data_IF_661989620437
#
_entry.id   IF_661989620437
#
_cell.length_a   1.000
_cell.length_b   1.000
_cell.length_c   1.000
_cell.angle_alpha   90.00
_cell.angle_beta   90.00
_cell.angle_gamma   90.00
#
_symmetry.space_group_name_H-M   'P 1'
#
loop_
_entity.id
_entity.type
_entity.pdbx_description
1 polymer ?
#
# COMPACT_ATOMS: atom_id res chain seq x y z
N UNK A 1 -17.21 -28.36 42.67
CA UNK A 1 -15.59 -27.83 42.77
C UNK A 1 -14.89 -27.34 41.57
N UNK A 2 -15.22 -25.85 41.53
CA UNK A 2 -14.38 -25.27 40.56
C UNK A 2 -14.19 -25.07 39.26
N UNK A 3 -15.00 -24.87 38.39
CA UNK A 3 -14.47 -24.07 37.50
C UNK A 3 -13.12 -24.05 37.26
N UNK A 4 -11.92 -24.48 36.13
CA UNK A 4 -10.96 -23.87 35.79
C UNK A 4 -11.54 -23.04 34.80
N UNK A 5 -11.44 -21.81 35.35
CA UNK A 5 -11.36 -20.82 34.02
C UNK A 5 -10.30 -21.11 33.00
N UNK A 6 -10.34 -21.50 32.01
CA UNK A 6 -9.35 -21.31 30.76
C UNK A 6 -8.28 -20.33 31.23
N UNK A 7 -7.41 -20.83 30.68
CA UNK A 7 -6.24 -19.05 30.88
C UNK A 7 -6.25 -18.65 29.86
N UNK A 8 -7.19 -17.62 29.74
CA UNK A 8 -6.79 -16.46 28.76
C UNK A 8 -5.61 -15.77 28.96
N UNK A 9 -4.80 -16.13 27.54
CA UNK A 9 -3.54 -15.82 27.64
C UNK A 9 -3.67 -14.28 28.05
N UNK A 10 -3.09 -13.87 28.96
CA UNK A 10 -3.07 -12.24 29.72
C UNK A 10 -2.58 -11.65 27.71
N UNK A 11 -3.66 -10.58 27.73
CA UNK A 11 -3.60 -9.98 26.15
C UNK A 11 -1.80 -9.21 25.99
N UNK A 12 -1.68 -8.03 26.98
CA UNK A 12 -0.65 -7.83 27.60
C UNK A 12 0.73 -9.16 27.25
N UNK A 13 0.74 -10.41 28.24
CA UNK A 13 1.44 -11.45 27.75
C UNK A 13 1.89 -11.85 26.16
N UNK A 14 0.90 -11.73 25.39
CA UNK A 14 0.62 -11.98 24.11
C UNK A 14 1.27 -10.42 23.17
N UNK A 15 1.12 -9.50 23.14
CA UNK A 15 1.61 -8.12 22.97
C UNK A 15 2.60 -8.37 22.92
N UNK A 16 3.77 -8.78 24.65
CA UNK A 16 4.45 -8.59 25.02
C UNK A 16 5.59 -9.89 24.12
N UNK A 17 4.74 -10.90 23.81
CA UNK A 17 5.40 -11.61 23.10
C UNK A 17 5.58 -11.47 21.36
N UNK A 18 4.75 -10.79 20.87
CA UNK A 18 4.70 -10.30 19.37
C UNK A 18 5.73 -9.38 19.38
N UNK A 19 6.12 -8.47 20.40
CA UNK A 19 7.26 -7.15 20.26
C UNK A 19 8.15 -7.71 20.32
N UNK A 20 9.16 -9.24 21.13
CA UNK A 20 9.81 -9.27 21.35
C UNK A 20 10.37 -10.13 19.85
N UNK A 21 9.57 -10.99 19.45
CA UNK A 21 9.63 -11.25 18.28
C UNK A 21 9.95 -10.63 17.22
N UNK A 22 9.11 -9.51 17.31
CA UNK A 22 9.27 -8.66 16.17
C UNK A 22 10.81 -7.97 16.12
N UNK A 23 11.14 -7.42 17.68
CA UNK A 23 12.91 -7.21 17.82
C UNK A 23 13.76 -8.15 17.53
N UNK A 24 13.47 -9.65 17.59
CA UNK A 24 14.55 -10.51 17.12
C UNK A 24 14.41 -10.50 15.67
N UNK A 25 13.79 -10.53 15.10
CA UNK A 25 13.58 -10.60 13.30
C UNK A 25 14.09 -9.17 13.24
N UNK A 26 14.35 -7.66 14.01
CA UNK A 26 14.99 -6.77 13.16
C UNK A 26 16.45 -7.05 13.56
N UNK A 27 16.38 -7.23 14.73
CA UNK A 27 17.73 -7.81 15.26
C UNK A 27 18.94 -8.68 14.28
N UNK A 28 18.10 -9.73 13.77
CA UNK A 28 18.41 -10.71 12.87
C UNK A 28 18.89 -9.80 11.74
N UNK A 29 18.23 -9.23 11.01
CA UNK A 29 17.92 -8.27 9.54
C UNK A 29 19.49 -7.98 9.60
N UNK A 30 19.21 -6.97 11.28
CA UNK A 30 20.70 -6.10 11.53
C UNK A 30 21.98 -7.03 11.58
N UNK A 31 22.02 -8.26 12.14
CA UNK A 31 23.16 -9.11 11.87
C UNK A 31 23.52 -9.68 10.71
N UNK A 32 22.39 -10.03 9.90
CA UNK A 32 22.32 -10.74 8.32
C UNK A 32 22.83 -9.64 7.01
N UNK A 33 22.80 -7.96 7.43
CA UNK A 33 23.56 -6.78 6.63
C UNK A 33 24.77 -6.61 7.07
N UNK A 34 25.19 -6.38 8.50
CA UNK A 34 26.35 -5.99 8.83
C UNK A 34 27.68 -7.09 9.80
N UNK A 35 26.91 -8.41 10.05
CA UNK A 35 28.18 -8.74 10.74
C UNK A 35 28.13 -10.42 9.75
N UNK A 36 26.78 -11.26 8.85
CA UNK A 36 26.95 -12.38 8.11
C UNK A 36 28.09 -12.26 7.30
N UNK A 37 28.27 -11.23 5.97
CA UNK A 37 28.70 -11.07 4.85
C UNK A 37 30.65 -10.93 5.60
N UNK A 38 30.62 -10.47 6.91
CA UNK A 38 31.99 -10.44 7.00
C UNK A 38 32.50 -11.98 7.92
N UNK A 39 31.81 -12.46 8.17
CA UNK A 39 32.31 -13.95 8.78
C UNK A 39 32.05 -15.04 8.10
N UNK A 40 31.50 -14.66 6.55
CA UNK A 40 31.51 -15.80 5.62
C UNK A 40 32.21 -15.66 4.17
N UNK A 41 32.51 -14.63 3.86
CA UNK A 41 33.15 -13.76 2.99
C UNK A 41 34.80 -14.06 3.13
N UNK A 42 34.80 -15.23 4.26
CA UNK A 42 35.64 -15.89 4.81
C UNK A 42 35.82 -17.66 4.18
N UNK A 43 34.47 -17.63 3.67
CA UNK A 43 34.33 -18.84 3.49
C UNK A 43 33.68 -19.19 2.00
N UNK A 44 34.25 -19.88 0.94
CA UNK A 44 33.49 -20.08 -0.62
C UNK A 44 32.20 -20.97 -0.71
N UNK A 45 32.07 -21.59 0.65
CA UNK A 45 30.85 -22.47 0.52
C UNK A 45 29.55 -22.15 0.88
N UNK A 46 29.25 -20.34 1.08
CA UNK A 46 27.10 -20.65 0.74
C UNK A 46 27.18 -19.55 -0.37
N UNK A 47 26.34 -20.52 -1.00
CA UNK A 47 25.62 -19.88 -2.08
C UNK A 47 24.37 -18.95 -2.24
N UNK A 48 23.78 -17.89 -2.86
CA UNK A 48 23.42 -17.13 -2.46
C UNK A 48 21.84 -17.48 -2.79
N UNK A 49 21.42 -18.84 -2.74
CA UNK A 49 20.26 -19.37 -2.23
C UNK A 49 20.50 -19.65 -0.93
N UNK A 50 21.45 -19.73 -0.07
CA UNK A 50 21.36 -20.37 1.06
C UNK A 50 21.21 -18.95 2.30
N UNK A 51 21.46 -17.47 1.38
CA UNK A 51 21.41 -16.34 2.12
C UNK A 51 19.48 -16.29 2.39
N UNK A 52 19.22 -16.40 0.72
CA UNK A 52 17.48 -15.94 0.59
C UNK A 52 16.78 -17.24 1.58
N UNK A 53 16.88 -18.26 1.63
CA UNK A 53 16.60 -19.46 2.39
C UNK A 53 16.35 -18.98 4.10
N UNK A 54 17.54 -18.60 4.54
CA UNK A 54 17.45 -17.84 5.57
C UNK A 54 16.85 -16.90 6.12
N UNK A 55 16.66 -15.64 4.95
CA UNK A 55 15.66 -14.54 5.60
C UNK A 55 14.25 -14.86 5.43
N UNK A 56 13.80 -15.85 4.70
CA UNK A 56 12.64 -16.42 4.71
C UNK A 56 11.87 -17.52 6.09
N UNK A 57 13.32 -18.21 6.51
CA UNK A 57 13.54 -18.59 7.64
C UNK A 57 13.13 -17.54 9.20
N UNK A 58 14.40 -16.62 8.83
CA UNK A 58 14.32 -15.65 10.32
C UNK A 58 12.65 -14.94 9.99
N UNK A 59 12.32 -14.01 8.94
CA UNK A 59 11.42 -13.71 9.14
C UNK A 59 9.58 -14.65 8.86
N UNK A 60 9.82 -15.84 9.20
CA UNK A 60 8.97 -16.86 9.21
C UNK A 60 7.64 -16.42 7.87
N UNK A 61 8.44 -16.40 7.03
CA UNK A 61 8.01 -16.43 5.45
C UNK A 61 7.96 -17.71 4.57
N UNK A 62 8.83 -18.45 4.97
CA UNK A 62 8.24 -20.32 4.75
C UNK A 62 7.25 -20.83 4.88
N UNK A 63 7.29 -22.25 3.99
CA UNK A 63 5.85 -23.14 4.54
C UNK A 63 6.30 -23.69 5.72
N UNK A 64 4.95 -23.65 6.80
CA UNK A 64 4.73 -24.45 7.71
C UNK A 64 6.04 -25.87 7.78
N UNK A 65 6.21 -26.54 6.76
CA UNK A 65 6.62 -27.75 7.08
C UNK A 65 8.46 -27.65 6.52
N UNK A 66 8.89 -26.38 6.10
CA UNK A 66 10.29 -26.00 6.21
C UNK A 66 11.15 -26.00 7.78
N UNK A 67 10.21 -25.41 8.61
CA UNK A 67 10.78 -25.29 10.31
C UNK A 67 10.95 -26.35 10.70
N UNK A 68 10.27 -27.87 10.58
CA UNK A 68 10.50 -28.84 11.29
C UNK A 68 11.98 -29.56 10.91
N UNK A 69 12.20 -30.14 11.94
CA UNK A 69 13.73 -30.81 11.66
C UNK A 69 13.21 -32.28 12.39
N UNK A 70 13.52 -33.28 11.76
CA UNK A 70 13.70 -34.88 12.07
C UNK A 70 12.39 -35.38 13.48
N UNK A 71 12.23 -34.88 13.80
CA UNK A 71 11.14 -35.81 14.72
C UNK A 71 9.37 -35.26 14.45
N UNK A 72 9.25 -34.95 12.94
CA UNK A 72 7.84 -35.13 12.67
C UNK A 72 6.58 -34.16 13.95
N UNK A 73 7.61 -33.67 14.86
CA UNK A 73 6.21 -32.84 16.00
C UNK A 73 6.36 -31.60 15.75
N UNK A 74 5.08 -30.88 15.78
CA UNK A 74 4.14 -31.63 15.66
C UNK A 74 3.48 -32.74 14.86
N UNK A 75 3.04 -33.40 15.60
CA UNK A 75 2.23 -34.58 14.43
C UNK A 75 0.56 -33.68 13.53
N UNK A 76 0.50 -33.84 12.61
CA UNK A 76 -0.22 -33.38 11.45
C UNK A 76 -2.26 -33.53 11.65
N UNK A 77 -1.65 -34.76 12.27
CA UNK A 77 -3.58 -35.26 12.67
C UNK A 77 -3.89 -35.64 13.97
N UNK A 78 -4.60 -35.05 14.13
CA UNK A 78 -6.20 -35.28 13.89
C UNK A 78 -6.79 -33.39 14.10
N UNK A 79 -6.14 -32.42 13.97
CA UNK A 79 -6.36 -31.25 14.68
C UNK A 79 -5.61 -30.36 14.16
N UNK A 80 -4.50 -30.47 12.76
CA UNK A 80 -4.16 -29.16 12.34
C UNK A 80 -3.06 -28.50 13.37
N UNK A 81 -3.16 -29.05 14.36
CA UNK A 81 -2.17 -28.59 15.47
C UNK A 81 -0.84 -27.93 15.02
N UNK A 82 -0.31 -28.36 14.43
CA UNK A 82 0.93 -28.01 13.62
C UNK A 82 0.48 -26.42 12.83
N UNK A 83 -0.51 -26.07 11.99
CA UNK A 83 -0.66 -25.20 11.26
C UNK A 83 -0.99 -23.90 12.50
N UNK A 84 -1.90 -24.60 13.47
CA UNK A 84 -2.13 -23.60 14.80
C UNK A 84 -0.78 -23.29 15.68
N UNK A 85 0.05 -24.15 15.71
CA UNK A 85 1.36 -23.57 16.42
C UNK A 85 2.12 -22.62 15.48
N UNK A 86 1.99 -23.10 14.14
CA UNK A 86 3.29 -22.41 13.31
C UNK A 86 2.43 -20.67 13.25
N UNK A 87 0.81 -20.70 13.50
CA UNK A 87 0.45 -19.35 13.13
C UNK A 87 1.00 -18.78 14.48
N UNK A 88 0.40 -19.39 15.25
CA UNK A 88 0.55 -18.71 16.66
C UNK A 88 1.96 -18.11 17.06
N UNK A 89 3.16 -19.10 16.58
CA UNK A 89 4.44 -17.96 16.54
C UNK A 89 5.21 -17.44 15.53
N UNK A 90 4.34 -18.00 14.38
CA UNK A 90 4.53 -16.61 13.55
C UNK A 90 3.92 -15.25 13.03
N UNK A 91 2.44 -14.93 13.25
CA UNK A 91 1.56 -14.19 13.47
C UNK A 91 2.18 -12.98 14.18
N UNK A 92 3.50 -12.12 13.68
CA UNK A 92 3.87 -11.31 14.21
C UNK A 92 4.29 -10.40 13.35
N UNK A 93 3.85 -8.85 14.04
CA UNK A 93 4.17 -7.47 12.96
C UNK A 93 5.58 -7.37 12.91
N UNK A 94 6.22 -6.87 11.99
CA UNK A 94 7.03 -6.45 11.52
C UNK A 94 7.12 -4.50 12.12
N UNK A 95 8.96 -4.31 12.80
CA UNK A 95 9.15 -3.23 13.09
C UNK A 95 9.60 -2.21 11.27
N UNK A 96 9.36 -0.78 11.52
CA UNK A 96 9.74 -0.17 9.79
C UNK A 96 11.36 -0.38 9.72
N UNK A 97 12.17 -0.07 10.80
CA UNK A 97 12.91 -0.39 10.63
C UNK A 97 13.09 -2.14 10.14
N UNK A 98 12.75 -2.88 10.37
CA UNK A 98 13.32 -4.44 9.34
C UNK A 98 13.10 -3.85 7.99
N UNK A 99 11.79 -3.28 7.99
CA UNK A 99 11.89 -2.70 5.96
C UNK A 99 12.90 -2.40 5.76
N UNK A 100 13.55 -1.03 6.49
CA UNK A 100 15.10 -0.34 5.48
C UNK A 100 15.69 -1.39 5.54
N UNK A 101 16.06 -2.23 6.67
CA UNK A 101 17.37 -3.39 6.56
C UNK A 101 17.00 -4.13 5.58
N UNK A 102 15.74 -4.84 5.20
CA UNK A 102 15.66 -5.67 3.75
C UNK A 102 15.71 -4.82 2.68
N UNK A 103 15.59 -3.90 2.74
CA UNK A 103 15.95 -2.86 1.27
C UNK A 103 17.44 -3.00 1.26
N UNK A 104 18.17 -2.44 1.62
CA UNK A 104 19.53 -2.63 2.26
C UNK A 104 20.32 -3.80 1.60
N UNK A 105 19.65 -4.81 2.55
CA UNK A 105 20.05 -6.15 2.17
C UNK A 105 20.01 -6.52 0.63
N UNK A 106 18.92 -6.27 0.11
CA UNK A 106 18.34 -5.85 -1.24
C UNK A 106 19.43 -5.17 -2.31
N UNK A 107 19.40 -4.17 -2.30
CA UNK A 107 20.45 -3.45 -3.08
C UNK A 107 22.04 -3.91 -2.73
N UNK A 108 22.53 -4.61 -1.50
CA UNK A 108 23.92 -4.76 -1.23
C UNK A 108 24.14 -6.02 -2.33
N UNK A 109 25.24 -6.02 -3.25
CA UNK A 109 25.67 -6.58 -4.17
C UNK A 109 26.07 -7.97 -3.54
N UNK A 110 26.92 -7.80 -2.24
CA UNK A 110 27.76 -9.18 -1.66
C UNK A 110 26.66 -10.18 -1.62
N UNK A 111 25.53 -10.02 -1.46
CA UNK A 111 24.72 -11.29 -0.92
C UNK A 111 23.97 -11.94 -2.47
N UNK A 112 23.69 -11.02 -3.26
CA UNK A 112 23.27 -11.55 -5.00
C UNK A 112 21.84 -12.18 -4.93
N UNK A 113 21.17 -11.50 -3.60
CA UNK A 113 19.54 -11.50 -3.85
C UNK A 113 18.97 -10.83 -4.88
N UNK A 114 17.83 -11.28 -5.94
CA UNK A 114 17.34 -10.77 -7.25
C UNK A 114 16.19 -10.35 -6.58
N UNK A 115 16.43 -9.00 -6.59
CA UNK A 115 15.21 -7.58 -6.59
C UNK A 115 13.97 -8.30 -6.40
N UNK A 116 13.47 -8.85 -6.60
CA UNK A 116 12.09 -8.82 -6.73
C UNK A 116 11.83 -10.26 -5.80
N UNK A 117 12.72 -11.00 -4.98
CA UNK A 117 12.56 -11.77 -4.30
C UNK A 117 12.48 -10.73 -3.12
N UNK A 118 13.12 -9.66 -2.29
CA UNK A 118 13.11 -8.71 -1.39
C UNK A 118 11.80 -7.85 -1.39
N UNK A 119 11.35 -7.57 -2.75
CA UNK A 119 10.10 -7.09 -3.02
C UNK A 119 9.10 -7.91 -2.70
N UNK A 120 8.63 -9.41 -2.91
CA UNK A 120 7.75 -10.64 -2.58
C UNK A 120 8.10 -10.51 -1.03
N UNK A 121 9.22 -10.31 -0.34
CA UNK A 121 9.45 -10.73 1.01
C UNK A 121 9.21 -9.75 1.58
N UNK A 122 9.19 -8.66 1.51
CA UNK A 122 8.31 -7.31 1.65
C UNK A 122 6.98 -7.25 1.39
N UNK A 123 6.40 -7.31 0.55
CA UNK A 123 4.80 -7.93 0.17
C UNK A 123 4.25 -8.46 1.27
N UNK A 124 4.84 -9.68 1.44
CA UNK A 124 4.15 -11.01 2.38
C UNK A 124 4.39 -10.25 4.09
N UNK A 125 5.58 -9.88 4.07
CA UNK A 125 5.60 -9.27 5.72
C UNK A 125 4.49 -7.45 5.97
N UNK A 126 4.07 -7.01 5.34
CA UNK A 126 3.32 -6.08 5.19
C UNK A 126 1.84 -6.29 5.57
N UNK A 127 1.42 -7.36 4.62
CA UNK A 127 0.06 -7.93 4.65
C UNK A 127 0.15 -8.62 6.09
N UNK A 128 1.05 -9.89 6.37
CA UNK A 128 1.31 -10.40 7.70
C UNK A 128 0.79 -9.50 8.69
N UNK A 129 1.74 -8.10 8.89
CA UNK A 129 1.43 -7.39 9.92
C UNK A 129 -0.22 -6.82 10.07
N UNK A 130 -0.64 -6.39 8.54
CA UNK A 130 -1.63 -5.84 8.65
C UNK A 130 -2.38 -6.86 9.24
N UNK A 131 -2.64 -7.77 9.01
CA UNK A 131 -3.39 -9.00 9.55
C UNK A 131 -3.91 -9.19 10.93
N UNK A 132 -2.54 -9.00 11.60
CA UNK A 132 -2.31 -9.30 12.85
C UNK A 132 -2.48 -8.20 13.79
N UNK A 133 -2.38 -7.15 13.27
CA UNK A 133 -2.87 -5.33 13.79
C UNK A 133 -4.55 -5.70 14.24
N UNK A 134 -4.93 -6.19 13.16
CA UNK A 134 -6.54 -6.48 12.92
C UNK A 134 -6.96 -7.14 14.05
N UNK A 135 -5.99 -8.27 14.20
CA UNK A 135 -7.15 -8.85 15.87
C UNK A 135 -6.47 -8.04 17.07
N UNK A 136 -5.81 -6.38 16.77
CA UNK A 136 -5.20 -5.94 17.99
C UNK A 136 -6.43 -5.16 18.94
N UNK A 137 -6.86 -4.68 19.90
CA UNK A 137 -7.71 -3.79 20.42
C UNK A 137 -7.33 -2.34 19.15
N UNK A 138 -8.86 -1.99 19.41
CA UNK A 138 -8.89 -0.53 18.94
C UNK A 138 -8.06 0.65 19.31
N UNK A 139 -7.33 0.32 20.56
CA UNK A 139 -7.36 1.43 21.47
C UNK A 139 -5.50 1.34 21.78
N UNK A 140 -5.15 0.00 20.73
CA UNK A 140 -3.52 -0.23 20.62
C UNK A 140 -3.53 0.61 19.60
N UNK A 141 -1.58 1.38 20.05
CA UNK A 141 -1.21 2.65 19.31
C UNK A 141 -0.17 1.53 18.49
N UNK A 142 -0.22 1.25 17.33
CA UNK A 142 0.32 0.40 16.26
C UNK A 142 1.87 1.39 16.48
N UNK A 143 3.23 0.29 16.90
CA UNK A 143 4.57 0.85 16.39
C UNK A 143 5.26 0.27 15.48
N UNK A 144 4.37 -0.64 14.95
CA UNK A 144 5.16 -1.63 13.63
C UNK A 144 4.72 -1.14 12.42
N UNK A 145 5.77 -1.23 11.44
CA UNK A 145 6.18 -0.51 9.94
C UNK A 145 6.21 1.15 9.70
N UNK A 146 6.50 1.17 11.33
CA UNK A 146 6.29 3.07 11.24
C UNK A 146 7.65 3.38 11.12
N UNK A 147 7.23 4.51 9.75
CA UNK A 147 8.85 5.22 9.28
C UNK A 147 8.84 6.58 9.72
N UNK A 148 9.89 7.40 9.75
CA UNK A 148 10.14 8.58 10.44
C UNK A 148 9.52 9.26 9.53
N UNK A 149 9.40 10.20 9.56
CA UNK A 149 8.87 11.16 8.57
C UNK A 149 10.16 11.64 7.46
N UNK A 150 11.21 11.31 8.01
CA UNK A 150 12.38 12.03 8.04
C UNK A 150 13.04 11.05 7.26
N UNK A 151 12.73 9.80 7.05
CA UNK A 151 13.24 8.51 6.33
C UNK A 151 12.34 8.33 5.30
N UNK A 152 10.92 8.72 5.20
CA UNK A 152 10.22 8.57 4.15
C UNK A 152 10.37 8.51 2.48
N UNK A 153 11.28 9.25 2.54
CA UNK A 153 12.01 10.26 1.12
C UNK A 153 13.39 9.07 0.53
N UNK A 154 14.26 8.54 1.86
CA UNK A 154 15.54 8.12 1.63
C UNK A 154 15.00 6.74 1.12
N UNK A 155 13.73 6.28 2.06
CA UNK A 155 13.48 4.82 1.98
C UNK A 155 12.69 4.52 0.85
N UNK A 156 11.80 5.52 0.33
CA UNK A 156 11.25 5.29 -1.54
C UNK A 156 12.14 4.95 -2.33
N UNK A 157 13.42 5.96 -2.04
CA UNK A 157 14.59 6.17 -3.08
C UNK A 157 15.10 5.01 -3.46
N UNK A 158 15.62 4.00 -1.65
CA UNK A 158 16.03 2.78 -1.87
C UNK A 158 15.14 2.08 -2.20
N UNK A 159 14.29 2.14 -1.88
CA UNK A 159 13.00 0.57 -2.31
C UNK A 159 12.68 0.74 -3.91
N UNK A 160 12.55 1.85 -4.49
CA UNK A 160 12.50 1.88 -5.89
C UNK A 160 13.99 1.64 -6.47
N UNK A 161 14.85 1.97 -5.74
CA UNK A 161 16.15 1.74 -6.33
C UNK A 161 15.63 -0.40 -6.91
N UNK A 162 15.33 -0.96 -6.01
CA UNK A 162 15.57 -2.40 -5.85
C UNK A 162 14.52 -2.93 -7.52
N UNK A 163 13.67 -1.52 -8.04
CA UNK A 163 13.15 -1.82 -9.23
C UNK A 163 13.74 -2.09 -10.60
N UNK A 164 15.24 -1.52 -10.64
CA UNK A 164 16.10 -1.03 -11.65
C UNK A 164 16.49 -1.78 -12.84
N UNK A 165 16.06 -1.66 -13.52
CA UNK A 165 16.62 -2.21 -14.90
C UNK A 165 18.19 -2.16 -15.00
N UNK A 166 18.83 -3.20 -14.47
CA UNK A 166 20.15 -3.31 -15.00
C UNK A 166 20.69 -3.68 -16.09
N UNK A 167 21.70 -2.33 -16.85
CA UNK A 167 21.69 -2.65 -18.28
C UNK A 167 23.10 -3.44 -18.25
N UNK A 168 23.33 -4.90 -19.05
CA UNK A 168 24.89 -5.79 -18.99
C UNK A 168 25.57 -4.97 -19.24
N UNK A 169 27.11 -5.20 -18.53
CA UNK A 169 28.11 -4.26 -18.11
C UNK A 169 29.17 -4.70 -19.91
N UNK A 170 29.08 -5.87 -20.46
CA UNK A 170 29.59 -6.16 -21.82
C UNK A 170 29.45 -5.44 -22.41
N UNK A 171 28.14 -4.53 -22.81
CA UNK A 171 27.93 -4.20 -23.92
C UNK A 171 28.74 -2.59 -24.13
N UNK A 172 29.33 -2.02 -25.08
CA UNK A 172 30.02 -1.29 -24.78
C UNK A 172 29.13 -0.09 -25.61
N UNK A 173 29.12 1.42 -25.14
CA UNK A 173 27.83 2.15 -26.00
C UNK A 173 28.83 2.75 -27.08
N UNK A 174 28.19 3.83 -27.85
CA UNK A 174 28.96 4.98 -28.32
C UNK A 174 29.27 6.06 -27.39
N UNK A 175 30.64 6.84 -27.61
CA UNK A 175 31.07 7.78 -26.65
C UNK A 175 30.06 9.04 -26.71
N UNK A 176 29.09 9.23 -27.63
CA UNK A 176 28.04 10.37 -27.23
C UNK A 176 26.73 9.96 -26.83
N UNK A 177 26.60 8.46 -26.72
CA UNK A 177 25.27 8.01 -26.62
C UNK A 177 24.90 8.47 -24.76
N UNK A 178 24.03 9.01 -24.39
CA UNK A 178 23.65 8.74 -23.08
C UNK A 178 22.65 7.67 -22.54
N UNK A 179 23.30 6.96 -22.20
CA UNK A 179 22.67 5.34 -21.54
C UNK A 179 21.20 6.38 -20.70
N UNK A 180 20.51 5.87 -20.46
CA UNK A 180 19.10 6.22 -19.20
C UNK A 180 19.33 5.23 -18.29
N UNK A 181 19.25 5.94 -17.20
CA UNK A 181 19.53 5.21 -15.92
C UNK A 181 18.44 5.07 -15.02
N UNK A 182 17.22 5.84 -15.31
CA UNK A 182 16.26 5.43 -14.73
C UNK A 182 15.15 4.76 -15.57
N UNK A 183 15.42 3.22 -15.96
CA UNK A 183 14.28 2.51 -15.98
C UNK A 183 14.38 1.48 -14.82
N UNK A 184 13.07 0.93 -14.87
CA UNK A 184 12.50 -0.05 -13.83
C UNK A 184 12.14 -1.39 -14.81
N UNK A 185 12.26 -2.62 -14.27
CA UNK A 185 11.42 -3.81 -14.72
C UNK A 185 9.39 -2.82 -14.33
N UNK A 186 8.74 -3.26 -15.09
CA UNK A 186 7.17 -2.48 -14.86
C UNK A 186 6.85 -3.35 -13.89
N UNK A 187 6.91 -4.72 -14.04
CA UNK A 187 6.09 -5.58 -12.91
C UNK A 187 6.44 -4.94 -11.47
N UNK A 188 8.05 -5.07 -11.13
CA UNK A 188 8.27 -4.93 -10.20
C UNK A 188 7.87 -3.74 -9.75
N UNK A 189 7.73 -2.68 -10.45
CA UNK A 189 8.15 -1.18 -10.31
C UNK A 189 6.35 -1.26 -9.67
N UNK A 190 5.24 -1.89 -10.64
CA UNK A 190 3.65 -1.69 -10.09
C UNK A 190 3.84 -2.71 -8.37
N UNK A 191 4.58 -3.67 -8.57
CA UNK A 191 4.24 -4.10 -7.39
C UNK A 191 4.89 -3.24 -6.11
N UNK A 192 5.52 -2.66 -6.31
CA UNK A 192 6.28 -2.12 -4.96
C UNK A 192 5.17 -0.32 -5.39
N UNK A 193 4.91 -0.08 -5.50
CA UNK A 193 4.29 0.60 -5.92
C UNK A 193 2.33 0.51 -4.78
N UNK A 194 2.21 -1.18 -5.25
CA UNK A 194 0.86 -1.79 -4.34
C UNK A 194 1.84 -1.95 -2.56
N UNK A 195 2.93 -1.91 -2.69
CA UNK A 195 3.50 -2.38 -1.01
C UNK A 195 3.38 -0.74 -0.71
N UNK A 196 3.65 0.30 -1.37
CA UNK A 196 3.46 1.66 -0.90
C UNK A 196 2.34 2.07 -0.52
N UNK A 197 1.60 1.56 -0.95
CA UNK A 197 -0.04 2.13 -0.93
C UNK A 197 -0.63 0.97 0.18
N UNK A 198 -0.02 0.13 0.96
CA UNK A 198 -0.14 -1.07 1.88
C UNK A 198 0.33 0.28 2.88
N UNK A 199 1.28 0.33 2.90
CA UNK A 199 2.52 1.10 4.02
C UNK A 199 1.37 2.47 3.62
N UNK A 200 1.36 3.15 3.13
CA UNK A 200 0.59 4.91 3.27
C UNK A 200 -1.03 4.50 3.88
N UNK A 201 -1.51 3.32 3.53
CA UNK A 201 -2.78 2.75 4.63
C UNK A 201 -2.88 2.51 6.21
N UNK A 202 -1.56 1.80 6.24
CA UNK A 202 -1.46 1.44 7.09
C UNK A 202 -0.64 2.73 8.78
N UNK A 203 0.06 3.64 8.12
CA UNK A 203 0.80 4.65 8.54
C UNK A 203 0.31 5.85 7.77
N UNK A 204 -1.00 5.99 8.48
CA UNK A 204 -2.03 7.08 7.15
C UNK A 204 -0.89 8.89 7.57
N UNK A 205 -0.64 9.16 8.92
CA UNK A 205 -0.09 10.33 9.50
C UNK A 205 1.16 10.45 8.99
N UNK A 206 2.03 9.65 8.92
CA UNK A 206 3.28 9.90 8.58
C UNK A 206 3.44 9.41 6.68
N UNK A 207 3.80 8.24 7.19
CA UNK A 207 4.42 7.83 5.50
C UNK A 207 2.87 7.86 4.61
N UNK A 208 1.81 7.98 5.01
CA UNK A 208 0.98 8.27 3.61
C UNK A 208 0.51 9.66 3.61
N UNK A 209 0.89 10.27 5.04
CA UNK A 209 0.98 12.14 4.12
C UNK A 209 1.71 12.45 3.74
N UNK A 210 3.07 11.93 3.62
CA UNK A 210 4.36 11.96 2.80
C UNK A 210 4.16 11.78 1.32
N UNK A 211 3.27 10.18 1.22
CA UNK A 211 3.09 9.85 -0.22
C UNK A 211 1.99 11.17 -0.91
N UNK A 212 0.91 11.14 0.04
CA UNK A 212 -0.08 12.39 -0.46
C UNK A 212 0.30 13.68 -0.87
N UNK A 213 0.97 14.14 -0.07
CA UNK A 213 1.88 15.31 -0.74
C UNK A 213 2.92 15.17 -1.86
N UNK A 214 3.93 14.22 -1.85
CA UNK A 214 5.07 14.33 -2.58
C UNK A 214 4.98 13.14 -3.92
N UNK A 215 4.03 12.76 -3.64
CA UNK A 215 4.09 11.13 -4.89
C UNK A 215 3.01 11.04 -5.45
N UNK A 216 2.39 11.52 -6.45
CA UNK A 216 1.39 11.87 -7.44
C UNK A 216 0.57 10.29 -7.77
N UNK A 217 1.62 9.35 -8.11
CA UNK A 217 1.48 8.28 -8.67
C UNK A 217 0.74 7.18 -7.30
N UNK A 218 1.14 7.07 -6.08
CA UNK A 218 0.43 6.58 -5.14
C UNK A 218 -1.00 6.84 -4.67
N UNK A 219 -0.71 8.58 -4.52
CA UNK A 219 -1.53 9.54 -3.94
C UNK A 219 -2.89 8.98 -4.65
N UNK A 220 -2.64 9.29 -6.13
CA UNK A 220 -4.00 8.51 -7.00
C UNK A 220 -4.46 7.33 -6.54
N UNK A 221 -3.77 5.73 -6.60
CA UNK A 221 -4.23 4.98 -5.49
C UNK A 221 -5.15 5.00 -4.28
N UNK A 222 -4.33 5.94 -3.59
CA UNK A 222 -5.18 6.37 -2.16
C UNK A 222 -6.47 6.88 -1.97
N UNK A 223 -6.91 7.79 -3.26
CA UNK A 223 -7.70 8.60 -4.13
C UNK A 223 -8.99 7.57 -4.61
N UNK A 224 -8.56 6.20 -4.73
CA UNK A 224 -9.40 5.37 -5.60
C UNK A 224 -9.89 4.82 -4.59
N UNK A 225 -9.03 3.83 -3.48
CA UNK A 225 -9.45 3.71 -2.40
C UNK A 225 -10.59 4.31 -1.73
N UNK A 226 -10.24 5.80 -1.18
CA UNK A 226 -11.04 6.69 -0.80
C UNK A 226 -12.50 6.86 -1.43
N UNK A 227 -12.72 7.03 -2.71
CA UNK A 227 -13.74 7.24 -3.10
C UNK A 227 -14.27 6.00 -3.45
N UNK A 228 -13.79 4.70 -3.87
CA UNK A 228 -14.29 3.55 -4.17
C UNK A 228 -14.37 3.71 -5.74
N UNK A 229 -13.85 4.55 -6.18
CA UNK A 229 -13.71 4.93 -7.85
C UNK A 229 -12.25 4.22 -8.50
N UNK A 230 -12.32 3.21 -9.35
CA UNK A 230 -11.27 2.24 -10.06
C UNK A 230 -11.30 2.25 -11.06
N UNK A 231 -11.31 3.92 -11.42
CA UNK A 231 -11.30 4.32 -13.01
C UNK A 231 -10.26 5.23 -13.06
N UNK A 232 -9.59 5.26 -14.08
CA UNK A 232 -8.32 6.28 -14.46
C UNK A 232 -8.41 7.36 -15.63
N UNK A 233 -7.96 8.31 -14.76
CA UNK A 233 -8.39 9.12 -13.95
C UNK A 233 -8.92 8.72 -13.16
N UNK A 234 -9.26 9.20 -11.55
CA UNK A 234 -10.27 8.61 -10.72
C UNK A 234 -11.43 10.26 -10.96
N UNK A 235 -12.13 10.06 -10.97
CA UNK A 235 -13.37 11.06 -11.21
C UNK A 235 -12.99 12.48 -9.63
N UNK A 236 -12.53 12.18 -8.82
CA UNK A 236 -11.76 12.70 -8.07
C UNK A 236 -10.76 13.85 -8.42
N UNK A 237 -9.96 13.20 -9.79
CA UNK A 237 -9.04 14.01 -10.11
C UNK A 237 -9.41 15.19 -11.18
N UNK A 238 -10.20 14.89 -11.81
CA UNK A 238 -10.87 15.48 -12.97
C UNK A 238 -10.99 16.58 -12.57
N UNK A 239 -10.98 17.55 -12.75
CA UNK A 239 -10.62 19.22 -12.22
C UNK A 239 -12.13 19.42 -13.30
N UNK A 240 -12.11 20.04 -14.96
CA UNK A 240 -12.65 20.27 -15.66
C UNK A 240 -12.24 19.26 -16.84
N UNK A 241 -13.02 19.28 -18.26
CA UNK A 241 -12.92 18.71 -19.50
C UNK A 241 -11.65 19.06 -20.09
N UNK A 242 -11.55 20.34 -20.07
CA UNK A 242 -9.69 20.91 -20.56
C UNK A 242 -8.20 20.27 -19.75
N UNK A 243 -9.14 19.95 -18.03
CA UNK A 243 -7.77 19.36 -17.74
C UNK A 243 -7.66 18.21 -18.23
N UNK A 244 -8.87 17.52 -17.99
CA UNK A 244 -8.84 15.81 -18.64
C UNK A 244 -8.07 15.70 -19.97
N UNK A 245 -8.37 16.97 -20.88
CA UNK A 245 -7.85 16.89 -22.07
C UNK A 245 -6.34 16.62 -21.74
N UNK A 246 -5.68 17.77 -21.51
CA UNK A 246 -4.13 18.00 -20.94
C UNK A 246 -3.47 17.03 -20.56
N UNK A 247 -4.61 16.54 -19.73
CA UNK A 247 -3.90 15.44 -18.81
C UNK A 247 -3.66 14.04 -19.32
N UNK A 248 -4.71 13.26 -20.78
CA UNK A 248 -4.06 12.30 -21.62
C UNK A 248 -3.14 13.50 -22.78
N UNK A 249 -3.47 13.89 -23.43
CA UNK A 249 -2.48 14.47 -24.09
C UNK A 249 -0.79 14.60 -23.38
N UNK A 250 -0.82 15.08 -22.31
CA UNK A 250 0.65 15.30 -21.68
C UNK A 250 0.74 13.51 -21.40
N UNK A 251 0.04 12.66 -20.96
CA UNK A 251 0.03 10.91 -21.31
C UNK A 251 0.66 11.00 -21.87
N UNK A 252 -0.15 10.94 -23.55
CA UNK A 252 0.68 10.49 -24.52
C UNK A 252 1.72 10.67 -25.03
N UNK A 253 2.55 12.34 -24.88
CA UNK A 253 3.90 12.80 -25.37
C UNK A 253 4.50 11.81 -24.16
N UNK A 254 4.46 11.62 -23.47
CA UNK A 254 5.35 11.03 -22.37
C UNK A 254 5.46 9.33 -22.79
N UNK A 255 4.31 9.14 -23.08
CA UNK A 255 4.51 7.58 -23.61
C UNK A 255 5.17 7.21 -24.83
N UNK A 256 5.36 8.65 -25.80
CA UNK A 256 5.82 8.54 -26.87
C UNK A 256 7.56 8.50 -26.71
N UNK A 257 7.76 9.58 -25.64
CA UNK A 257 9.07 9.55 -25.25
C UNK A 257 10.11 8.35 -24.66
N UNK A 258 9.06 8.04 -23.69
CA UNK A 258 9.22 6.69 -22.98
C UNK A 258 9.95 5.53 -23.68
N UNK A 259 8.94 5.09 -24.66
CA UNK A 259 9.01 4.39 -25.77
C UNK A 259 10.49 4.76 -26.79
N UNK A 260 10.25 6.03 -27.75
CA UNK A 260 11.48 6.21 -28.41
C UNK A 260 13.08 5.78 -27.58
N UNK A 261 13.15 6.04 -26.26
CA UNK A 261 14.28 5.70 -25.09
C UNK A 261 14.28 4.82 -25.05
N UNK A 262 13.57 3.78 -24.61
CA UNK A 262 13.24 2.33 -24.96
C UNK A 262 13.73 1.27 -25.78
N UNK A 263 13.23 2.07 -27.07
CA UNK A 263 14.01 1.39 -28.59
C UNK A 263 15.09 1.79 -29.01
N UNK A 264 15.45 3.37 -28.09
CA UNK A 264 16.91 3.53 -28.63
C UNK A 264 18.20 2.83 -27.63
N UNK A 265 17.64 2.10 -26.85
CA UNK A 265 18.31 1.57 -25.33
C UNK A 265 18.68 -0.31 -26.35
N UNK A 266 17.86 -0.67 -26.49
CA UNK A 266 17.60 -1.80 -27.29
C UNK A 266 17.80 -1.90 -28.71
N UNK A 267 18.04 -1.16 -29.34
CA UNK A 267 18.65 -0.83 -30.97
C UNK A 267 20.29 -1.11 -30.54
N UNK A 268 20.77 0.00 -29.50
CA UNK A 268 22.12 -0.49 -29.21
C UNK A 268 22.41 -1.81 -28.28
N UNK A 269 21.83 -2.29 -28.10
CA UNK A 269 21.74 -3.42 -27.01
C UNK A 269 22.02 -4.53 -28.10
N UNK A 270 21.19 -4.69 -29.39
CA UNK A 270 21.14 -5.97 -29.68
C UNK A 270 21.90 -5.89 -31.30
N UNK A 271 22.49 -4.49 -31.44
CA UNK A 271 23.45 -4.61 -32.32
C UNK A 271 23.78 -5.73 -33.12
N UNK A 272 24.17 -6.06 -34.26
CA UNK A 272 24.11 -5.53 -35.49
C UNK A 272 22.05 -5.87 -35.67
N UNK A 273 21.16 -5.98 -35.13
CA UNK A 273 20.14 -6.44 -35.63
C UNK A 273 19.22 -5.31 -35.45
N UNK A 274 18.46 -4.95 -36.73
CA UNK A 274 17.13 -3.97 -36.82
C UNK A 274 16.35 -4.17 -35.75
N UNK A 275 16.19 -3.04 -34.50
CA UNK A 275 15.14 -3.12 -33.36
C UNK A 275 13.83 -2.18 -34.05
N UNK A 276 12.39 -2.68 -33.93
CA UNK A 276 12.06 -1.69 -34.06
C UNK A 276 10.43 -2.08 -33.05
N UNK A 277 9.69 -1.79 -33.20
CA UNK A 277 8.29 -1.73 -32.02
C UNK A 277 7.72 -3.48 -32.36
N UNK A 278 7.73 -3.91 -33.51
CA UNK A 278 7.22 -5.21 -33.48
C UNK A 278 8.16 -6.42 -33.02
N UNK A 279 9.56 -6.10 -32.74
CA UNK A 279 10.45 -7.09 -32.46
C UNK A 279 11.13 -6.69 -30.69
N UNK A 280 10.54 -5.53 -30.29
CA UNK A 280 10.76 -4.95 -29.62
C UNK A 280 11.14 -6.21 -28.16
N UNK A 281 11.84 -6.47 -27.17
CA UNK A 281 12.09 -7.62 -26.38
C UNK A 281 11.78 -6.64 -24.83
N UNK A 282 12.33 -5.02 -24.63
CA UNK A 282 12.18 -4.60 -23.74
C UNK A 282 10.81 -3.92 -23.52
N UNK A 283 10.10 -2.85 -24.38
CA UNK A 283 8.96 -2.37 -24.44
C UNK A 283 8.30 -3.25 -23.57
N UNK A 284 7.09 -2.70 -23.00
CA UNK A 284 6.45 -3.35 -21.81
C UNK A 284 6.76 -4.18 -20.58
N UNK A 285 8.44 -4.43 -21.26
CA UNK A 285 8.99 -4.67 -19.45
C UNK A 285 9.80 -3.86 -18.94
N UNK A 286 9.97 -2.85 -19.42
CA UNK A 286 10.84 -1.89 -18.82
C UNK A 286 9.77 -0.52 -18.85
N UNK A 287 9.72 0.50 -18.46
CA UNK A 287 9.53 1.79 -17.79
C UNK A 287 9.92 2.55 -16.96
N UNK A 288 10.12 4.29 -17.19
CA UNK A 288 10.82 5.10 -16.93
C UNK A 288 10.47 4.64 -15.99
N UNK A 289 11.61 5.29 -14.86
CA UNK A 289 11.03 5.05 -12.89
C UNK A 289 11.17 7.37 -12.98
N UNK A 290 9.63 7.31 -12.72
CA UNK A 290 9.36 8.96 -12.10
C UNK A 290 8.18 8.46 -10.91
N UNK A 291 8.48 8.76 -9.83
CA UNK A 291 7.26 8.48 -9.30
C UNK A 291 6.37 9.86 -8.91
N UNK A 292 6.94 11.07 -9.57
CA UNK A 292 6.27 12.56 -10.20
C UNK A 292 5.27 12.55 -10.77
N UNK A 293 5.67 11.27 -11.75
CA UNK A 293 4.79 11.07 -13.03
C UNK A 293 3.85 10.10 -12.68
N UNK A 294 2.57 10.92 -13.25
CA UNK A 294 1.12 9.35 -13.29
C UNK A 294 1.48 8.94 -14.61
N UNK A 295 1.48 7.30 -14.57
CA UNK A 295 1.19 6.74 -15.26
C UNK A 295 0.08 5.57 -15.55
N UNK A 296 -0.29 5.07 -16.58
CA UNK A 296 -1.24 4.26 -16.47
C UNK A 296 -0.50 2.22 -16.26
N UNK A 297 -0.82 2.33 -15.27
CA UNK A 297 -0.60 0.26 -15.24
C UNK A 297 -1.26 -0.72 -16.78
N UNK A 298 -0.82 -0.19 -17.56
CA UNK A 298 -1.26 -1.16 -18.70
C UNK A 298 0.34 -2.78 -18.52
N UNK A 299 -0.64 -3.40 -18.51
CA UNK A 299 -0.41 -4.91 -18.65
C UNK A 299 0.23 -5.06 -20.33
N UNK A 300 1.04 -6.66 -20.29
CA UNK A 300 1.25 -6.94 -21.56
C UNK A 300 -0.14 -7.19 -22.28
N UNK A 301 -1.18 -7.44 -22.15
CA UNK A 301 -2.65 -7.64 -22.66
C UNK A 301 -3.45 -6.64 -23.28
N UNK A 302 -2.88 -5.52 -22.15
CA UNK A 302 -3.09 -4.03 -22.67
C UNK A 302 -4.45 -4.04 -21.88
N UNK A 303 -4.62 -4.70 -20.98
CA UNK A 303 -5.76 -4.62 -19.63
C UNK A 303 -5.82 -3.78 -18.25
N UNK A 304 -6.03 -2.37 -18.63
CA UNK A 304 -5.85 -1.75 -17.16
C UNK A 304 -6.57 -2.02 -16.05
N UNK A 305 -7.48 -3.11 -16.06
CA UNK A 305 -8.60 -3.19 -15.39
C UNK A 305 -8.08 -4.02 -14.29
N UNK A 306 -7.38 -5.00 -14.45
CA UNK A 306 -6.58 -6.16 -13.74
C UNK A 306 -6.08 -6.15 -12.74
N UNK A 307 -5.33 -4.88 -13.02
CA UNK A 307 -4.41 -3.92 -11.70
C UNK A 307 -5.46 -3.06 -10.55
N UNK A 308 -6.24 -2.44 -11.55
CA UNK A 308 -7.49 -1.86 -10.77
C UNK A 308 -8.25 -2.87 -9.68
N UNK A 309 -8.47 -3.76 -10.23
CA UNK A 309 -9.51 -5.01 -9.92
C UNK A 309 -8.30 -5.44 -8.18
N UNK A 310 -7.16 -5.33 -8.93
CA UNK A 310 -6.29 -6.10 -7.85
C UNK A 310 -6.26 -4.71 -6.40
N UNK A 311 -6.59 -3.62 -6.48
CA UNK A 311 -6.33 -2.54 -5.45
C UNK A 311 -7.29 -2.77 -4.99
N UNK A 312 -8.56 -2.77 -6.20
CA UNK A 312 -10.12 -3.01 -5.03
C UNK A 312 -9.74 -4.76 -4.09
N UNK A 313 -9.48 -5.67 -4.40
CA UNK A 313 -9.12 -6.87 -3.90
C UNK A 313 -8.33 -6.48 -2.42
N UNK A 314 -7.62 -6.00 -2.38
CA UNK A 314 -5.93 -5.40 -1.25
C UNK A 314 -6.84 -4.80 -0.40
N UNK A 315 -7.88 -3.53 -0.33
CA UNK A 315 -8.78 -2.87 -0.24
C UNK A 315 -10.00 -3.51 0.65
N UNK A 316 -10.23 -5.02 -0.16
CA UNK A 316 -11.86 -5.53 0.26
C UNK A 316 -11.10 -6.25 1.31
N UNK A 317 -9.85 -6.84 1.07
CA UNK A 317 -9.17 -7.61 2.32
C UNK A 317 -8.52 -7.01 3.82
N UNK A 318 -8.10 -6.09 3.14
CA UNK A 318 -7.18 -5.20 4.27
C UNK A 318 -7.89 -3.63 5.06
N UNK A 319 -9.01 -3.54 4.32
CA UNK A 319 -9.95 -2.26 5.04
C UNK A 319 -9.07 -0.91 5.02
N UNK A 320 -8.04 -0.63 3.41
CA UNK A 320 -7.63 0.29 3.77
C UNK A 320 -7.65 1.81 3.38
N UNK A 321 -9.33 1.55 2.57
CA UNK A 321 -9.69 2.89 3.20
C UNK A 321 -10.13 3.45 4.39
N UNK A 322 -10.53 2.59 4.57
CA UNK A 322 -10.99 2.67 6.52
C UNK A 322 -9.73 3.52 7.59
N UNK A 323 -8.63 3.20 6.78
CA UNK A 323 -7.51 3.48 7.76
C UNK A 323 -7.24 4.77 7.64
N UNK A 324 -6.76 4.68 5.85
CA UNK A 324 -6.61 6.25 5.19
C UNK A 324 -8.07 7.59 5.89
N UNK A 325 -9.22 6.68 6.29
CA UNK A 325 -10.17 7.71 6.61
C UNK A 325 -9.64 8.68 7.96
N UNK A 326 -8.50 7.93 8.35
CA UNK A 326 -8.21 8.49 9.89
C UNK A 326 -7.10 9.87 10.49
N UNK A 327 -6.53 9.81 9.06
CA UNK A 327 -5.32 11.01 8.92
C UNK A 327 -6.34 12.53 8.42
N UNK A 328 -5.87 13.28 9.63
CA UNK A 328 -6.23 14.62 9.91
C UNK A 328 -4.88 15.67 9.57
N UNK A 329 -4.18 15.29 9.30
CA UNK A 329 -2.55 16.17 8.79
C UNK A 329 -2.31 15.49 7.30
N UNK A 330 -2.61 15.79 6.45
CA UNK A 330 -3.62 16.04 5.96
C UNK A 330 -4.58 15.67 5.97
N UNK A 331 -6.10 15.99 6.12
CA UNK A 331 -7.63 15.11 6.19
C UNK A 331 -7.62 15.04 4.76
N UNK A 332 -7.35 13.72 4.51
CA UNK A 332 -7.17 13.60 2.66
C UNK A 332 -9.21 13.38 2.16
N UNK A 333 -9.68 13.43 3.09
CA UNK A 333 -10.98 13.49 2.83
C UNK A 333 -11.65 14.71 2.35
N UNK A 334 -11.20 15.26 3.13
CA UNK A 334 -11.34 16.85 3.00
C UNK A 334 -10.86 17.55 2.20
N UNK A 335 -9.38 17.03 1.65
CA UNK A 335 -8.67 17.65 0.27
C UNK A 335 -9.65 16.81 -0.68
N UNK A 336 -10.03 16.43 -0.59
CA UNK A 336 -10.77 15.29 -1.82
C UNK A 336 -12.04 16.00 -2.11
N UNK A 337 -12.94 16.80 -0.90
CA UNK A 337 -14.02 17.38 -0.78
C UNK A 337 -13.85 18.86 -1.13
N UNK A 338 -12.57 19.44 -0.90
CA UNK A 338 -12.11 20.63 -1.33
C UNK A 338 -11.94 20.68 -2.63
N UNK A 339 -11.15 19.95 -3.23
CA UNK A 339 -11.41 20.21 -4.83
C UNK A 339 -12.72 19.67 -5.62
N UNK A 340 -12.91 18.84 -5.04
CA UNK A 340 -14.93 18.68 -5.51
C UNK A 340 -15.93 19.92 -5.38
N UNK A 341 -15.84 20.54 -4.59
CA UNK A 341 -16.34 21.92 -4.31
C UNK A 341 -15.85 22.88 -5.11
N UNK A 342 -14.73 22.78 -5.47
CA UNK A 342 -14.25 24.20 -6.16
C UNK A 342 -14.61 24.01 -7.26
N UNK A 343 -14.82 22.58 -7.97
CA UNK A 343 -15.48 22.18 -9.47
C UNK A 343 -16.78 22.10 -9.08
N UNK A 344 -17.54 22.38 -8.78
CA UNK A 344 -19.02 22.10 -8.98
C UNK A 344 -20.40 23.42 -8.40
N UNK A 345 -19.70 24.50 -8.56
CA UNK A 345 -20.20 25.84 -8.57
C UNK A 345 -21.44 26.11 -9.38
N UNK A 346 -21.80 25.13 -9.91
CA UNK A 346 -23.03 25.25 -11.11
C UNK A 346 -23.70 24.18 -11.34
N UNK A 347 -23.73 23.32 -10.11
CA UNK A 347 -25.06 22.34 -10.89
C UNK A 347 -25.24 21.15 -9.76
N UNK A 348 -26.16 20.95 -8.61
CA UNK A 348 -26.74 20.43 -7.67
C UNK A 348 -26.18 18.80 -7.96
N UNK A 349 -26.76 18.82 -9.10
CA UNK A 349 -26.71 17.07 -9.76
C UNK A 349 -25.94 16.24 -9.27
N UNK A 350 -24.43 16.91 -10.08
CA UNK A 350 -23.22 16.05 -10.30
C UNK A 350 -22.56 15.52 -8.46
N UNK A 351 -22.85 16.57 -7.50
CA UNK A 351 -22.35 16.78 -6.31
C UNK A 351 -22.47 15.49 -5.54
N UNK A 352 -24.05 15.00 -6.05
CA UNK A 352 -25.49 14.25 -5.71
C UNK A 352 -24.29 12.72 -5.55
N UNK A 353 -23.46 11.92 -6.77
CA UNK A 353 -23.04 10.60 -6.95
C UNK A 353 -22.09 10.19 -6.14
N UNK A 354 -21.03 11.42 -6.37
CA UNK A 354 -19.44 11.31 -5.70
C UNK A 354 -19.83 10.83 -4.18
N UNK A 355 -20.08 11.58 -3.33
CA UNK A 355 -20.64 11.89 -2.00
C UNK A 355 -21.15 10.21 -1.55
N UNK A 356 -22.23 10.32 -2.35
CA UNK A 356 -23.33 9.03 -1.60
C UNK A 356 -22.23 7.74 -1.83
N UNK A 357 -21.16 7.73 -3.09
CA UNK A 357 -20.27 6.41 -3.61
C UNK A 357 -18.95 6.31 -2.53
N UNK A 358 -18.72 7.36 -2.30
CA UNK A 358 -17.82 7.40 -0.95
C UNK A 358 -18.48 6.75 0.27
N UNK A 359 -19.24 7.03 1.03
CA UNK A 359 -20.35 7.34 2.22
C UNK A 359 -20.12 5.15 1.81
N UNK A 360 -20.85 5.19 1.04
CA UNK A 360 -21.15 3.62 0.76
C UNK A 360 -20.16 2.69 0.56
N UNK A 361 -19.03 3.28 -0.12
CA UNK A 361 -17.59 2.52 -0.13
C UNK A 361 -16.86 3.00 1.66
N UNK A 362 -17.16 3.25 2.48
CA UNK A 362 -16.47 3.62 3.64
C UNK A 362 -17.74 3.75 4.51
N UNK A 363 -18.67 2.92 5.04
CA UNK A 363 -19.82 3.27 5.91
C UNK A 363 -19.57 2.39 7.05
N UNK A 364 -18.27 1.90 7.29
CA UNK A 364 -17.98 0.77 8.47
C UNK A 364 -17.04 2.18 9.26
N UNK A 365 -16.97 2.98 8.78
CA UNK A 365 -16.26 4.26 9.20
C UNK A 365 -16.36 5.58 9.42
N UNK A 366 -17.38 5.79 9.14
CA UNK A 366 -18.44 7.21 9.22
C UNK A 366 -18.32 7.59 10.51
N UNK A 367 -17.89 6.96 11.80
CA UNK A 367 -17.67 7.49 12.86
C UNK A 367 -16.15 8.44 13.04
N UNK A 368 -15.34 8.01 12.11
CA UNK A 368 -14.22 9.01 11.72
C UNK A 368 -13.80 9.65 10.38
N UNK A 369 -14.87 10.07 9.98
CA UNK A 369 -15.46 10.96 9.16
C UNK A 369 -15.02 12.42 9.49
N UNK A 370 -14.71 13.57 8.64
CA UNK A 370 -14.52 14.68 8.87
C UNK A 370 -16.24 15.09 9.11
N UNK A 371 -16.29 15.96 10.03
CA UNK A 371 -17.87 16.63 10.62
C UNK A 371 -18.47 16.82 9.59
N UNK A 372 -17.57 17.87 8.55
CA UNK A 372 -18.30 18.87 7.45
C UNK A 372 -18.83 17.91 6.49
N UNK A 373 -17.84 16.69 5.91
CA UNK A 373 -18.61 15.65 5.14
C UNK A 373 -19.79 14.71 5.40
N UNK A 374 -20.14 14.84 6.53
CA UNK A 374 -21.25 14.31 7.08
C UNK A 374 -22.59 14.86 7.46
N UNK A 375 -22.02 16.43 7.56
CA UNK A 375 -23.10 17.50 7.25
C UNK A 375 -23.23 17.95 6.13
N UNK A 376 -22.60 17.73 4.98
CA UNK A 376 -22.96 17.89 3.78
C UNK A 376 -23.91 17.03 3.07
N UNK A 377 -23.22 15.26 3.42
CA UNK A 377 -24.08 14.44 2.75
C UNK A 377 -25.73 14.22 3.68
N UNK A 378 -25.84 14.88 5.05
CA UNK A 378 -26.82 14.72 5.90
C UNK A 378 -27.90 16.03 5.39
N UNK A 379 -27.11 17.01 4.93
CA UNK A 379 -27.86 17.98 4.09
C UNK A 379 -28.54 17.84 2.96
N UNK A 380 -27.87 17.18 1.75
CA UNK A 380 -27.90 16.41 0.79
C UNK A 380 -29.07 15.07 0.59
N UNK A 381 -28.98 14.40 1.71
CA UNK A 381 -30.56 13.19 1.41
C UNK A 381 -31.13 13.98 2.20
N UNK A 382 -31.76 14.81 3.13
CA UNK A 382 -32.58 15.92 3.32
C UNK A 382 -33.47 16.73 2.31
N UNK A 383 -32.41 17.13 1.32
CA UNK A 383 -32.45 17.71 0.25
C UNK A 383 -33.55 16.89 -0.83
N UNK A 384 -33.26 15.53 -1.00
CA UNK A 384 -33.95 14.30 -1.63
C UNK A 384 -34.93 13.93 -1.21
N UNK A 385 -34.98 13.83 0.20
CA UNK A 385 -36.24 12.96 0.58
C UNK A 385 -37.56 14.09 1.03
N UNK A 386 -37.44 15.34 0.92
CA UNK A 386 -37.76 16.50 0.89
C UNK A 386 -38.70 16.80 -0.45
N UNK A 387 -38.02 16.18 -1.77
CA UNK A 387 -38.41 16.59 -2.90
C UNK A 387 -39.89 15.29 -2.99
N UNK A 388 -40.83 15.95 -3.47
CA UNK A 388 -42.09 15.40 -3.44
C UNK A 388 -42.25 14.50 -4.55
N UNK A 389 -41.00 14.79 -5.68
CA UNK A 389 -41.43 14.07 -6.85
C UNK A 389 -40.21 12.93 -6.93
N UNK A 390 -39.15 12.81 -5.99
CA UNK A 390 -38.66 11.40 -5.74
C UNK A 390 -39.02 10.60 -5.12
N UNK A 391 -40.10 9.51 -5.24
CA UNK A 391 -40.27 8.73 -4.85
C UNK A 391 -39.16 7.81 -4.34
N UNK A 392 -38.29 7.50 -3.61
CA UNK A 392 -36.99 6.74 -3.57
C UNK A 392 -37.41 6.17 -2.35
N UNK A 393 -37.26 5.28 -2.14
CA UNK A 393 -37.51 4.67 -0.54
C UNK A 393 -35.65 4.22 -0.70
N UNK A 394 -35.03 5.10 0.63
CA UNK A 394 -33.81 5.04 0.89
C UNK A 394 -33.18 3.38 0.77
N UNK A 395 -32.09 3.14 0.76
CA UNK A 395 -31.35 2.18 0.42
C UNK A 395 -31.56 1.84 1.87
N UNK A 396 -31.05 -0.23 2.59
CA UNK A 396 -30.72 -0.26 3.84
C UNK A 396 -29.45 0.01 4.22
N UNK A 397 -28.27 0.13 2.92
CA UNK A 397 -27.17 0.92 3.61
C UNK A 397 -27.08 2.74 3.95
N UNK A 398 -27.84 3.67 2.82
CA UNK A 398 -28.04 4.54 3.29
C UNK A 398 -28.90 4.90 4.85
N UNK A 399 -29.68 4.00 5.16
CA UNK A 399 -30.31 4.44 6.46
C UNK A 399 -29.50 3.70 8.05
N UNK A 400 -28.29 2.63 7.37
CA UNK A 400 -27.82 2.79 8.34
C UNK A 400 -26.14 3.72 8.17
N UNK A 401 -25.93 3.95 6.96
CA UNK A 401 -25.29 5.72 7.27
C UNK A 401 -25.97 6.82 8.49
N UNK A 402 -27.04 6.48 7.74
CA UNK A 402 -27.85 8.22 8.36
C UNK A 402 -27.78 7.77 9.79
N UNK A 403 -28.18 6.50 10.45
CA UNK A 403 -28.68 6.06 12.18
C UNK A 403 -26.63 6.29 12.70
N UNK A 404 -25.70 5.78 11.71
CA UNK A 404 -24.71 6.12 12.18
C UNK A 404 -24.77 7.89 12.81
N UNK A 405 -24.35 8.65 11.74
CA UNK A 405 -24.07 9.84 11.53
C UNK A 405 -25.21 10.42 12.92
N UNK A 406 -26.33 10.30 12.85
CA UNK A 406 -27.26 10.78 13.74
C UNK A 406 -26.67 10.66 15.74
N UNK A 407 -26.13 9.24 15.64
CA UNK A 407 -25.86 8.77 16.93
C UNK A 407 -24.07 9.56 17.58
N UNK A 408 -23.39 9.69 16.00
CA UNK A 408 -22.46 10.81 16.05
C UNK A 408 -23.00 12.28 16.56
N UNK A 409 -23.50 12.85 15.58
CA UNK A 409 -24.28 14.03 16.24
C UNK A 409 -24.67 14.18 17.62
N UNK A 410 -25.42 13.33 17.57
CA UNK A 410 -25.84 13.45 19.21
C UNK A 410 -24.78 13.44 20.26
N UNK A 411 -23.66 12.85 20.15
CA UNK A 411 -22.79 12.38 20.91
C UNK A 411 -21.96 13.61 21.15
N UNK A 412 -21.65 13.85 19.49
CA UNK A 412 -21.06 15.75 19.95
C UNK A 412 -21.75 16.77 21.01
N UNK A 413 -22.79 16.58 20.26
CA UNK A 413 -23.96 17.67 20.47
C UNK A 413 -23.47 17.33 22.47
N UNK A 414 -23.89 16.53 22.41
CA UNK A 414 -23.78 16.39 24.04
C UNK A 414 -22.43 16.65 25.03
N UNK A 415 -21.56 16.28 24.17
CA UNK A 415 -20.05 16.62 24.83
C UNK A 415 -20.01 18.35 25.07
N UNK A 416 -20.40 18.48 23.66
CA UNK A 416 -20.58 20.85 23.91
C UNK A 416 -21.07 21.07 24.78
N UNK A 417 -22.36 20.61 24.99
CA UNK A 417 -23.51 20.84 26.02
C UNK A 417 -22.40 20.61 27.35
N UNK A 418 -22.23 19.58 27.90
CA UNK A 418 -20.89 19.58 29.14
C UNK A 418 -20.33 20.57 29.23
N UNK A 419 -19.25 20.56 28.21
CA UNK A 419 -18.24 21.62 28.17
C UNK A 419 -18.88 23.12 28.39
N UNK A 420 -19.97 23.88 27.99
CA UNK A 420 -20.85 24.68 28.28
C UNK A 420 -20.78 24.92 29.51
N UNK A 421 -21.98 24.18 30.32
CA UNK A 421 -21.79 23.68 31.40
C UNK A 421 -20.83 23.61 32.39
N UNK A 422 -19.65 23.07 31.92
CA UNK A 422 -18.49 22.96 33.04
C UNK A 422 -17.88 24.18 32.94
N UNK A 423 -18.06 25.23 32.16
CA UNK A 423 -17.53 26.33 32.02
C UNK A 423 -18.37 27.87 32.40
N UNK A 424 -19.48 27.15 33.29
CA UNK A 424 -20.36 28.14 33.77
C UNK A 424 -20.23 27.77 34.89
#
# INVERSE_FOLDING_TARGET
LKTRSSPAINYEQWLLFIQRISYIQCSSCLFFLFTLPRLFDLAPTIQPTNYVACLYSVLFTNSANSYLRYENWPPEEPLGFRTELFRLSSDVPLLGETLYLLVQIGLTPQFRIASSTIIELTDLIIRRTLLVEQKMSNDYTSIYLHLPENQCEIFLTKFFDLTRYHIPIQFAFPPNYQRPQNLSITEIFWKACLICLLLASHDPQTFGRYIWLYKPQIRLFMEMLLTGDYTYPPKSMIETKNFLEQFYHTERERLREEKDLILGLEKHLAAPKTIDETNSQLLGKVIVLDLNQIKRPIGQDKNEKAFYNLIQGINNQHKLSSMLCRCRSPDFILDILNRKEQQGKGRLDNQTSWLTSLIDSNIDCLNVFPIICLCDYFQHMIMIYKNPNIRNIPSKKTLNALDTILVRFKSIIQTVKEQIQANK
#
